data_IF_722401208736
#
_entry.id   IF_722401208736
#
_cell.length_a   1.000
_cell.length_b   1.000
_cell.length_c   1.000
_cell.angle_alpha   90.00
_cell.angle_beta   90.00
_cell.angle_gamma   90.00
#
_symmetry.space_group_name_H-M   'P 1'
#
loop_
_entity.id
_entity.type
_entity.pdbx_description
1 polymer ?
#
# COMPACT_ATOMS: atom_id res chain seq x y z
N UNK A 1 -48.23 -28.17 -12.35
CA UNK A 1 -47.75 -29.32 -11.92
C UNK A 1 -46.30 -29.08 -10.41
N UNK A 2 -46.76 -28.85 -9.31
CA UNK A 2 -45.99 -28.37 -8.16
C UNK A 2 -44.52 -29.60 -8.39
N UNK A 3 -43.73 -29.10 -8.13
CA UNK A 3 -42.59 -29.70 -7.86
C UNK A 3 -41.61 -29.55 -6.94
N UNK A 4 -41.95 -30.76 -6.02
CA UNK A 4 -41.74 -31.00 -5.20
C UNK A 4 -40.19 -30.41 -4.35
N UNK A 5 -40.05 -29.46 -3.54
CA UNK A 5 -38.40 -29.31 -3.10
C UNK A 5 -37.72 -30.50 -2.47
N UNK A 6 -36.51 -30.98 -3.15
CA UNK A 6 -35.84 -31.91 -2.81
C UNK A 6 -35.31 -32.07 -1.86
N UNK A 7 -35.75 -31.97 -0.90
CA UNK A 7 -34.78 -31.84 0.76
C UNK A 7 -34.30 -32.85 1.18
N UNK A 8 -32.90 -32.62 0.01
CA UNK A 8 -31.55 -33.40 0.25
C UNK A 8 -29.90 -32.46 -0.21
N UNK A 9 -30.34 -31.12 0.59
CA UNK A 9 -29.13 -30.42 0.55
C UNK A 9 -28.36 -30.57 2.02
N UNK A 10 -27.46 -31.58 2.33
CA UNK A 10 -27.33 -31.77 3.41
C UNK A 10 -26.49 -30.68 3.94
N UNK A 11 -27.51 -30.39 5.42
CA UNK A 11 -26.81 -29.57 6.58
C UNK A 11 -25.60 -28.93 6.32
N UNK A 12 -25.43 -27.82 6.47
CA UNK A 12 -24.20 -27.51 6.70
C UNK A 12 -23.56 -27.40 7.51
N UNK A 13 -22.59 -27.82 7.82
CA UNK A 13 -21.60 -28.18 9.51
C UNK A 13 -21.33 -26.79 9.66
N UNK A 14 -21.54 -26.36 11.41
CA UNK A 14 -21.58 -24.96 11.87
C UNK A 14 -20.02 -24.51 12.03
N UNK A 15 -19.44 -24.60 10.59
CA UNK A 15 -18.27 -24.03 10.60
C UNK A 15 -18.09 -22.48 10.92
N UNK A 16 -17.36 -22.09 11.51
CA UNK A 16 -17.03 -20.64 11.90
C UNK A 16 -16.46 -19.91 11.08
N UNK A 17 -16.61 -19.22 10.08
CA UNK A 17 -15.19 -18.72 9.87
C UNK A 17 -14.55 -16.90 10.13
N UNK A 18 -15.48 -16.60 11.13
CA UNK A 18 -15.22 -15.57 11.57
C UNK A 18 -13.91 -15.60 12.23
N UNK A 19 -13.46 -16.55 12.98
CA UNK A 19 -12.31 -16.58 13.95
C UNK A 19 -11.12 -16.18 12.59
N UNK A 20 -11.25 -16.59 11.29
CA UNK A 20 -10.02 -16.47 10.49
C UNK A 20 -10.20 -15.11 9.84
N UNK A 21 -11.16 -14.47 9.82
CA UNK A 21 -11.72 -13.15 9.05
C UNK A 21 -11.05 -12.43 10.02
N UNK A 22 -11.12 -12.43 10.94
CA UNK A 22 -10.73 -11.11 12.19
C UNK A 22 -9.01 -11.82 12.28
N UNK A 23 -8.69 -13.01 12.41
CA UNK A 23 -7.05 -13.24 12.48
C UNK A 23 -6.28 -12.30 11.36
N UNK A 24 -7.32 -12.27 9.90
CA UNK A 24 -6.30 -11.90 8.88
C UNK A 24 -6.45 -10.50 8.78
N UNK A 25 -8.16 -9.96 9.40
CA UNK A 25 -7.90 -8.32 9.00
C UNK A 25 -7.20 -8.10 10.35
N UNK A 26 -6.57 -8.10 11.58
CA UNK A 26 -5.77 -8.01 12.45
C UNK A 26 -4.53 -7.75 12.10
N UNK A 27 -4.04 -8.87 11.34
CA UNK A 27 -2.55 -9.41 11.30
C UNK A 27 -2.34 -8.30 9.92
N UNK A 28 -2.86 -7.77 9.09
CA UNK A 28 -2.83 -6.92 7.90
C UNK A 28 -2.92 -5.40 8.78
N UNK A 29 -3.80 -5.21 9.33
CA UNK A 29 -4.14 -4.06 9.98
C UNK A 29 -2.60 -3.75 10.76
N UNK A 30 -1.85 -4.49 11.50
CA UNK A 30 -0.73 -3.95 12.07
C UNK A 30 0.18 -4.36 11.38
N UNK A 31 0.26 -4.83 10.34
CA UNK A 31 1.23 -4.95 9.85
C UNK A 31 1.58 -3.43 8.75
N UNK A 32 0.08 -2.85 8.45
CA UNK A 32 0.03 -1.75 8.07
C UNK A 32 0.53 -0.58 8.89
N UNK A 33 -0.17 -0.70 9.83
CA UNK A 33 0.02 -0.02 10.98
C UNK A 33 1.41 0.91 11.22
N UNK A 34 2.56 -0.70 11.12
CA UNK A 34 3.93 -0.81 11.25
C UNK A 34 4.61 -0.31 10.09
N UNK A 35 3.84 -0.28 9.08
CA UNK A 35 4.63 0.40 7.91
C UNK A 35 4.44 1.81 7.78
N UNK A 36 2.69 2.29 7.83
CA UNK A 36 2.69 4.00 8.06
C UNK A 36 3.68 4.30 8.92
N UNK A 37 3.37 3.92 9.96
CA UNK A 37 4.49 4.31 11.06
C UNK A 37 6.03 4.86 10.67
N UNK A 38 6.63 3.22 10.29
CA UNK A 38 8.05 3.89 9.87
C UNK A 38 7.81 4.47 8.33
N UNK A 39 7.03 5.17 7.72
CA UNK A 39 6.85 5.68 6.51
C UNK A 39 6.93 7.06 7.50
N UNK A 40 5.69 7.48 7.92
CA UNK A 40 6.05 8.69 9.00
C UNK A 40 7.20 9.60 8.75
N UNK A 41 7.76 8.37 9.92
CA UNK A 41 9.24 8.51 10.84
C UNK A 41 10.23 9.27 9.63
N UNK A 42 10.29 8.11 8.47
CA UNK A 42 11.40 8.81 7.16
C UNK A 42 10.56 10.02 6.78
N UNK A 43 9.63 10.60 6.68
CA UNK A 43 8.82 11.42 6.27
C UNK A 43 9.65 12.84 6.66
N UNK A 44 9.32 12.77 7.91
CA UNK A 44 9.51 13.77 9.29
C UNK A 44 10.97 13.76 9.15
N UNK A 45 11.99 12.87 9.71
CA UNK A 45 13.17 12.78 10.06
C UNK A 45 14.04 13.06 9.06
N UNK A 46 14.38 11.78 8.04
CA UNK A 46 15.08 11.71 6.55
C UNK A 46 15.01 12.45 5.88
N UNK A 47 13.93 12.16 4.86
CA UNK A 47 13.43 12.79 3.82
C UNK A 47 13.04 14.60 4.23
N UNK A 48 12.47 14.99 5.34
CA UNK A 48 12.29 16.51 5.71
C UNK A 48 11.36 16.89 5.04
N UNK A 49 10.51 16.28 4.18
CA UNK A 49 9.80 16.92 3.30
C UNK A 49 7.89 15.71 2.88
N UNK A 50 7.15 16.14 3.59
CA UNK A 50 5.87 15.65 4.18
C UNK A 50 5.07 16.13 3.05
N UNK A 51 4.68 15.21 2.29
CA UNK A 51 3.91 15.38 0.83
C UNK A 51 2.58 14.48 1.09
N UNK A 52 1.23 15.41 -0.29
CA UNK A 52 0.10 15.32 0.33
C UNK A 52 -0.11 13.51 -0.47
N UNK A 53 0.65 12.27 -0.33
CA UNK A 53 0.52 11.14 -0.56
C UNK A 53 0.80 10.67 0.91
N UNK A 54 1.78 11.41 1.75
CA UNK A 54 1.80 10.69 3.35
C UNK A 54 0.37 11.30 4.11
N UNK A 55 0.02 12.38 3.87
CA UNK A 55 -1.49 12.41 4.45
C UNK A 55 -2.63 11.36 3.86
N UNK A 56 -2.48 11.04 3.02
CA UNK A 56 -3.04 10.19 2.08
C UNK A 56 -3.10 8.94 2.55
N UNK A 57 -1.98 8.33 2.80
CA UNK A 57 -2.11 6.97 3.37
C UNK A 57 -2.34 7.01 4.88
N UNK A 58 -1.92 8.12 5.29
CA UNK A 58 -2.45 7.99 6.89
C UNK A 58 -3.94 8.08 7.01
N UNK A 59 -4.77 8.45 6.21
CA UNK A 59 -6.63 8.76 5.84
C UNK A 59 -7.03 7.29 5.43
N UNK A 60 -5.73 6.25 4.78
CA UNK A 60 -6.15 4.96 4.58
C UNK A 60 -6.24 4.62 5.62
N UNK A 61 -5.02 4.23 6.04
CA UNK A 61 -5.12 3.58 7.45
C UNK A 61 -6.04 3.89 8.15
N UNK A 62 -6.58 5.19 8.46
CA UNK A 62 -8.21 5.07 9.69
C UNK A 62 -8.82 4.69 9.04
N UNK A 63 -9.04 4.87 7.83
CA UNK A 63 -10.26 4.28 7.27
C UNK A 63 -10.17 2.64 7.34
N UNK A 64 -8.96 2.46 6.97
CA UNK A 64 -9.30 0.70 7.00
C UNK A 64 -9.03 0.10 8.41
N UNK A 65 -8.79 1.04 9.89
CA UNK A 65 -8.66 0.61 11.44
C UNK A 65 -10.43 1.08 11.53
N UNK A 66 -11.17 1.98 11.06
CA UNK A 66 -12.61 1.84 11.39
C UNK A 66 -13.06 0.47 10.59
N UNK A 67 -13.07 -0.01 9.10
CA UNK A 67 -13.29 -1.08 8.82
C UNK A 67 -13.36 -2.29 9.43
N UNK A 68 -12.60 -2.21 10.16
CA UNK A 68 -11.56 -3.61 11.51
C UNK A 68 -13.28 -3.62 12.62
N UNK A 69 -13.25 -2.04 12.82
CA UNK A 69 -14.02 -2.20 14.15
C UNK A 69 -15.84 -2.41 13.68
N UNK A 70 -16.04 -2.17 12.66
CA UNK A 70 -17.44 -2.51 11.88
C UNK A 70 -17.33 -4.18 11.77
N UNK A 71 -16.30 -4.49 10.99
CA UNK A 71 -16.32 -6.34 10.80
C UNK A 71 -16.23 -6.96 12.03
N UNK A 72 -15.56 -6.16 13.26
CA UNK A 72 -15.75 -6.75 15.24
C UNK A 72 -16.98 -6.50 15.30
N UNK A 73 -17.81 -5.66 14.93
CA UNK A 73 -19.11 -5.26 15.33
C UNK A 73 -19.88 -6.55 14.60
N UNK A 74 -19.63 -6.92 13.17
CA UNK A 74 -20.88 -7.91 12.52
C UNK A 74 -20.16 -9.14 12.93
N UNK A 75 -18.97 -9.47 13.96
CA UNK A 75 -18.14 -10.90 14.20
C UNK A 75 -19.48 -10.85 15.20
N UNK A 76 -19.45 -10.19 16.68
CA UNK A 76 -20.22 -10.16 17.75
C UNK A 76 -21.82 -10.22 17.17
N UNK A 77 -22.50 -9.79 16.16
CA UNK A 77 -23.38 -10.25 15.66
C UNK A 77 -23.63 -11.56 15.11
N UNK A 78 -22.63 -12.21 15.01
CA UNK A 78 -22.63 -13.72 13.92
C UNK A 78 -22.61 -13.96 12.90
N UNK A 79 -22.13 -12.98 12.12
CA UNK A 79 -21.70 -12.70 10.70
C UNK A 79 -20.69 -14.67 10.52
N UNK A 80 -20.36 -14.92 9.75
CA UNK A 80 -19.83 -16.25 9.03
C UNK A 80 -20.34 -17.50 9.76
N UNK A 81 -21.41 -17.44 10.32
CA UNK A 81 -22.36 -18.47 10.50
C UNK A 81 -23.87 -18.35 9.43
N UNK A 82 -24.24 -19.90 9.16
CA UNK A 82 -25.05 -20.24 8.55
C UNK A 82 -26.50 -19.32 8.87
N UNK A 83 -27.41 -18.83 7.90
CA UNK A 83 -28.61 -18.18 8.62
C UNK A 83 -29.06 -18.85 9.42
N UNK A 84 -29.16 -20.74 9.19
CA UNK A 84 -30.29 -21.60 10.19
C UNK A 84 -29.72 -21.19 11.43
N UNK A 85 -28.29 -21.07 11.88
CA UNK A 85 -27.96 -21.29 13.22
C UNK A 85 -28.42 -19.85 13.75
N UNK A 86 -28.56 -19.16 13.47
CA UNK A 86 -28.72 -17.39 14.16
C UNK A 86 -30.29 -17.50 15.07
N UNK A 87 -30.29 -17.38 16.37
CA UNK A 87 -31.25 -17.25 17.67
C UNK A 87 -33.09 -16.59 16.29
N UNK A 88 -32.41 -15.61 16.00
CA UNK A 88 -33.50 -14.47 15.26
C UNK A 88 -32.86 -14.32 13.62
N UNK A 89 -33.07 -14.92 12.89
CA UNK A 89 -32.34 -14.92 11.40
C UNK A 89 -32.85 -14.07 10.66
N UNK A 90 -34.15 -13.06 10.83
CA UNK A 90 -34.95 -12.09 10.55
C UNK A 90 -33.78 -10.61 10.98
N UNK A 91 -33.93 -10.48 12.37
CA UNK A 91 -33.70 -9.46 13.17
C UNK A 91 -32.02 -9.11 12.79
N UNK A 92 -31.17 -10.34 12.94
CA UNK A 92 -29.75 -10.72 13.00
C UNK A 92 -28.97 -10.33 11.32
N UNK A 93 -29.83 -10.67 10.70
CA UNK A 93 -29.36 -10.42 9.19
C UNK A 93 -29.83 -9.35 8.79
N UNK A 94 -30.43 -8.40 9.04
CA UNK A 94 -30.84 -7.08 9.02
C UNK A 94 -29.64 -6.29 9.82
N UNK A 95 -29.34 -6.35 10.83
CA UNK A 95 -28.35 -5.75 11.65
C UNK A 95 -26.69 -5.97 11.04
N UNK A 96 -26.82 -7.17 10.96
CA UNK A 96 -25.26 -7.94 9.61
C UNK A 96 -25.28 -6.66 8.84
N UNK A 97 -26.22 -6.49 7.51
CA UNK A 97 -26.49 -6.57 6.18
C UNK A 97 -26.34 -4.60 6.72
N UNK A 98 -26.90 -4.08 7.66
CA UNK A 98 -27.06 -2.68 7.89
C UNK A 98 -25.37 -2.38 8.38
N UNK A 99 -24.67 -2.62 8.97
CA UNK A 99 -23.41 -2.89 9.52
C UNK A 99 -22.66 -3.22 8.42
N UNK A 100 -22.49 -4.20 7.46
CA UNK A 100 -21.82 -4.25 6.17
C UNK A 100 -21.97 -3.33 5.50
N UNK A 101 -22.76 -2.30 5.48
CA UNK A 101 -22.61 -1.31 4.40
C UNK A 101 -22.16 -0.23 4.78
N UNK A 102 -22.41 0.02 5.77
CA UNK A 102 -21.16 0.99 6.76
C UNK A 102 -19.57 0.06 6.79
N UNK A 103 -19.67 -0.56 6.90
CA UNK A 103 -17.99 -1.45 6.22
C UNK A 103 -17.60 -1.47 5.23
N UNK A 104 -18.59 -1.58 4.00
CA UNK A 104 -18.53 -1.30 2.20
C UNK A 104 -18.00 0.39 2.01
N UNK A 105 -18.72 1.22 3.11
CA UNK A 105 -18.82 2.51 2.67
C UNK A 105 -16.73 2.86 3.40
N UNK A 106 -16.37 2.73 3.89
CA UNK A 106 -15.26 2.51 4.25
C UNK A 106 -14.13 1.76 4.06
N UNK A 107 -14.40 0.46 3.04
CA UNK A 107 -13.64 0.00 2.34
C UNK A 107 -13.16 0.63 0.88
N UNK A 108 -14.43 1.53 0.10
CA UNK A 108 -14.40 2.11 -0.64
C UNK A 108 -13.75 3.02 -1.01
N UNK A 109 -13.33 3.94 0.34
CA UNK A 109 -12.74 5.31 0.60
C UNK A 109 -10.83 4.64 0.85
N UNK A 110 -11.19 4.00 1.39
CA UNK A 110 -9.62 3.30 1.58
C UNK A 110 -8.93 2.87 0.08
N UNK A 111 -9.36 2.06 -0.09
CA UNK A 111 -9.27 1.80 -1.49
C UNK A 111 -8.33 2.93 -2.42
N UNK A 112 -10.05 4.05 -2.38
CA UNK A 112 -9.75 4.78 -3.49
C UNK A 112 -8.37 6.00 -3.11
N UNK A 113 -8.34 6.54 -1.29
CA UNK A 113 -7.79 7.02 -1.19
C UNK A 113 -6.20 6.40 -1.23
N UNK A 114 -5.83 5.39 -1.16
CA UNK A 114 -4.72 3.97 -1.20
C UNK A 114 -4.27 4.09 -3.15
N UNK A 115 -5.02 4.36 -3.86
CA UNK A 115 -4.57 4.61 -5.31
C UNK A 115 -4.43 6.00 -5.45
N UNK A 116 -5.00 6.57 -4.81
CA UNK A 116 -4.28 8.43 -4.73
C UNK A 116 -3.48 8.42 -4.31
N UNK A 117 -2.73 8.21 -3.17
CA UNK A 117 -1.79 7.94 -2.34
C UNK A 117 -0.26 7.21 -3.43
N UNK A 118 -0.21 6.06 -3.66
CA UNK A 118 0.46 5.21 -5.09
C UNK A 118 0.59 6.08 -6.13
N UNK A 119 -0.49 7.10 -6.48
CA UNK A 119 -0.36 7.51 -7.94
C UNK A 119 0.53 9.21 -7.57
N UNK A 120 -0.12 9.50 -6.24
CA UNK A 120 1.12 10.96 -6.16
C UNK A 120 2.39 10.32 -5.74
N UNK A 121 2.54 9.40 -5.03
CA UNK A 121 4.17 8.77 -5.07
C UNK A 121 4.99 8.22 -6.29
N UNK A 122 3.79 8.08 -7.53
CA UNK A 122 4.69 8.07 -8.41
C UNK A 122 5.11 9.45 -9.21
N UNK A 123 3.95 10.00 -8.74
CA UNK A 123 4.28 11.79 -9.86
C UNK A 123 5.14 12.40 -9.12
N UNK A 124 5.92 12.09 -7.49
CA UNK A 124 6.83 12.59 -6.75
C UNK A 124 8.03 12.12 -7.32
N UNK A 125 8.23 11.04 -7.90
CA UNK A 125 9.42 10.03 -8.44
C UNK A 125 9.79 10.40 -10.30
N UNK A 126 8.60 11.09 -10.75
CA UNK A 126 9.12 11.51 -12.21
C UNK A 126 7.55 12.14 -12.59
N UNK A 127 8.03 13.32 -12.19
CA UNK A 127 7.21 14.74 -12.53
C UNK A 127 7.33 14.65 -14.43
N UNK A 128 7.19 13.94 -14.91
CA UNK A 128 7.27 13.98 -16.44
C UNK A 128 5.41 14.60 -17.04
N UNK A 129 5.31 15.26 -17.86
CA UNK A 129 4.17 16.16 -18.48
C UNK A 129 2.95 14.57 -19.29
N UNK A 130 3.96 13.67 -19.10
CA UNK A 130 2.98 12.63 -20.18
C UNK A 130 2.58 11.78 -18.63
N UNK A 131 3.56 11.59 -17.89
CA UNK A 131 2.86 10.53 -16.69
C UNK A 131 1.72 11.11 -16.05
N UNK A 132 1.93 12.52 -15.79
CA UNK A 132 1.16 13.47 -15.02
C UNK A 132 -0.25 13.36 -15.49
N UNK A 133 -0.28 13.57 -16.97
CA UNK A 133 -1.69 13.77 -17.61
C UNK A 133 -2.24 12.22 -17.26
N UNK A 134 -1.27 11.07 -17.29
CA UNK A 134 -1.68 9.60 -17.50
C UNK A 134 -2.31 9.32 -16.08
N UNK A 135 -1.98 9.54 -15.54
CA UNK A 135 -2.10 9.28 -13.67
C UNK A 135 -3.61 10.20 -13.62
N UNK A 136 -3.51 11.81 -14.23
CA UNK A 136 -4.39 12.38 -13.97
C UNK A 136 -5.83 11.60 -14.31
N UNK A 137 -5.72 11.19 -15.86
CA UNK A 137 -6.92 10.61 -16.42
C UNK A 137 -7.14 9.65 -15.39
N UNK A 138 -6.46 8.53 -15.23
CA UNK A 138 -6.47 7.03 -14.54
C UNK A 138 -7.66 8.08 -13.13
N UNK A 139 -6.87 8.64 -12.30
CA UNK A 139 -7.66 9.10 -11.29
C UNK A 139 -9.19 9.46 -11.09
N UNK A 140 -9.39 10.17 -12.08
CA UNK A 140 -10.05 10.83 -12.47
C UNK A 140 -11.60 9.99 -13.14
N UNK A 141 -11.21 8.97 -13.86
CA UNK A 141 -11.80 7.64 -14.40
C UNK A 141 -12.05 6.64 -12.98
N UNK A 142 -10.88 6.33 -12.16
CA UNK A 142 -11.59 5.59 -11.33
C UNK A 142 -12.51 6.56 -10.33
N UNK A 143 -12.04 7.76 -9.99
CA UNK A 143 -13.36 8.44 -8.64
C UNK A 143 -14.56 8.43 -9.59
N UNK A 144 -14.79 8.76 -10.92
CA UNK A 144 -16.25 8.38 -11.74
C UNK A 144 -16.82 7.31 -11.27
N UNK A 145 -15.55 6.26 -11.77
CA UNK A 145 -16.06 4.75 -11.98
C UNK A 145 -16.62 4.31 -10.43
N UNK A 146 -16.31 5.08 -9.16
CA UNK A 146 -16.81 4.77 -8.56
C UNK A 146 -17.93 5.33 -7.78
N UNK A 147 -17.97 7.00 -7.89
CA UNK A 147 -18.92 8.00 -7.40
C UNK A 147 -20.16 7.10 -8.50
N UNK A 148 -20.08 7.29 -9.87
CA UNK A 148 -21.20 6.62 -10.51
C UNK A 148 -21.92 5.28 -10.16
N UNK A 149 -21.01 4.02 -9.49
CA UNK A 149 -21.34 2.82 -9.15
C UNK A 149 -22.46 2.65 -7.88
N UNK A 150 -21.36 4.17 -7.13
CA UNK A 150 -22.38 5.12 -5.74
C UNK A 150 -23.30 5.52 -5.88
N UNK A 151 -23.72 6.06 -6.74
CA UNK A 151 -25.10 6.71 -7.21
C UNK A 151 -26.12 6.11 -7.62
N UNK A 152 -25.11 4.90 -8.57
CA UNK A 152 -26.29 3.84 -9.01
C UNK A 152 -26.71 2.80 -8.17
N UNK A 153 -25.91 2.33 -6.58
CA UNK A 153 -26.30 1.74 -5.67
C UNK A 153 -27.80 2.77 -5.13
N UNK A 154 -27.20 3.33 -4.71
CA UNK A 154 -28.43 4.62 -4.17
C UNK A 154 -29.61 4.59 -4.38
N UNK A 155 -29.26 4.41 -6.38
CA UNK A 155 -30.85 4.60 -6.75
C UNK A 155 -31.54 3.57 -7.20
N UNK A 156 -30.38 2.25 -6.93
CA UNK A 156 -31.23 1.18 -7.08
C UNK A 156 -31.82 0.30 -6.11
N UNK A 157 -32.40 1.09 -5.18
CA UNK A 157 -33.97 0.71 -4.38
C UNK A 157 -34.38 1.98 -3.59
N UNK A 158 -35.40 2.72 -4.27
CA UNK A 158 -36.38 3.60 -3.34
C UNK A 158 -37.28 3.14 -2.27
N UNK A 159 -37.48 2.97 -1.23
CA UNK A 159 -36.04 3.39 -0.24
C UNK A 159 -34.73 2.84 -0.43
N UNK A 160 -33.58 3.22 -0.15
CA UNK A 160 -32.58 2.23 0.50
C UNK A 160 -32.50 1.30 0.91
N UNK A 161 -33.62 1.45 2.31
CA UNK A 161 -34.42 0.45 3.43
C UNK A 161 -34.28 -0.71 2.76
N UNK A 162 -35.18 -0.61 1.58
CA UNK A 162 -35.55 -1.80 1.00
C UNK A 162 -34.32 -3.13 0.05
N UNK A 163 -33.58 -2.44 0.17
CA UNK A 163 -32.55 -2.99 -0.15
C UNK A 163 -32.06 -4.25 0.80
N UNK A 164 -32.06 -3.78 2.18
CA UNK A 164 -31.95 -4.38 3.45
C UNK A 164 -33.23 -5.51 3.86
N UNK A 165 -34.46 -4.03 4.05
CA UNK A 165 -35.79 -4.76 4.39
C UNK A 165 -36.49 -4.95 3.25
N UNK A 166 -36.80 -5.91 3.11
CA UNK A 166 -37.88 -6.24 1.81
C UNK A 166 -39.42 -6.18 2.30
N UNK A 167 -39.73 -5.55 3.64
CA UNK A 167 -41.08 -5.36 3.86
C UNK A 167 -41.63 -4.08 3.72
N UNK A 168 -40.25 -3.01 3.40
CA UNK A 168 -40.69 -1.40 3.31
C UNK A 168 -41.01 -1.76 2.13
N UNK A 169 -42.23 -0.69 1.90
CA UNK A 169 -43.10 -0.57 0.59
C UNK A 169 -41.63 0.27 -0.55
N UNK A 170 -41.94 0.46 -1.80
CA UNK A 170 -40.89 0.54 -2.89
C UNK A 170 -40.33 0.23 -3.58
N UNK A 171 -39.77 0.89 -4.88
CA UNK A 171 -39.45 0.30 -5.72
C UNK A 171 -37.73 0.16 -5.95
N UNK A 172 -37.86 -1.61 -6.31
CA UNK A 172 -36.26 -1.52 -6.76
C UNK A 172 -35.64 -1.67 -8.24
N UNK A 173 -34.70 -1.75 -8.64
CA UNK A 173 -34.22 -1.77 -9.73
C UNK A 173 -34.04 -3.58 -9.77
N UNK A 174 -34.30 -3.67 -11.47
CA UNK A 174 -33.98 -5.01 -11.51
C UNK A 174 -32.74 -5.72 -11.25
N UNK A 175 -32.49 -6.82 -10.46
CA UNK A 175 -31.67 -7.25 -9.49
C UNK A 175 -30.45 -7.54 -10.64
N UNK A 176 -30.59 -8.33 -11.90
CA UNK A 176 -30.10 -8.32 -12.80
C UNK A 176 -29.05 -6.91 -13.30
N UNK A 177 -29.65 -5.96 -13.07
CA UNK A 177 -29.29 -4.67 -14.19
C UNK A 177 -28.00 -4.14 -12.72
N UNK A 178 -28.65 -4.35 -11.72
CA UNK A 178 -27.23 -3.51 -10.86
C UNK A 178 -25.98 -4.79 -10.53
N UNK A 179 -26.14 -5.84 -10.58
CA UNK A 179 -25.29 -6.75 -10.94
C UNK A 179 -24.42 -6.79 -12.18
N UNK A 180 -25.29 -5.83 -13.55
CA UNK A 180 -24.21 -5.62 -14.98
C UNK A 180 -23.61 -4.49 -14.48
N UNK A 181 -23.85 -3.49 -14.00
CA UNK A 181 -22.93 -2.38 -13.57
C UNK A 181 -22.01 -2.79 -12.55
N UNK A 182 -22.60 -3.43 -11.60
CA UNK A 182 -21.28 -3.55 -10.58
C UNK A 182 -20.28 -4.28 -11.14
N UNK A 183 -20.80 -5.51 -12.13
CA UNK A 183 -19.26 -6.15 -12.70
C UNK A 183 -18.59 -5.48 -13.90
N UNK A 184 -19.23 -4.49 -14.43
CA UNK A 184 -18.62 -3.39 -15.57
C UNK A 184 -17.63 -2.28 -14.45
N UNK A 185 -17.96 -2.46 -13.64
CA UNK A 185 -17.09 -1.55 -12.44
C UNK A 185 -16.05 -1.74 -11.98
N UNK A 186 -16.25 -3.26 -11.73
CA UNK A 186 -15.22 -4.07 -11.29
C UNK A 186 -14.31 -4.29 -12.22
N UNK A 187 -14.48 -4.86 -13.53
CA UNK A 187 -13.67 -4.86 -14.74
C UNK A 187 -12.72 -3.30 -14.72
N UNK A 188 -13.42 -2.73 -14.86
CA UNK A 188 -12.60 -1.13 -14.89
C UNK A 188 -11.32 -1.00 -13.24
N UNK A 189 -12.09 -1.64 -12.43
CA UNK A 189 -11.06 -1.18 -11.28
C UNK A 189 -10.22 -2.14 -11.15
N UNK A 190 -10.02 -3.61 -11.67
CA UNK A 190 -8.99 -4.43 -12.35
C UNK A 190 -8.26 -3.76 -13.04
N UNK A 191 -8.25 -3.28 -14.17
CA UNK A 191 -7.96 -2.51 -15.78
C UNK A 191 -6.85 -1.40 -14.61
N UNK A 192 -7.75 -0.53 -13.80
CA UNK A 192 -6.90 0.52 -12.84
C UNK A 192 -5.65 -0.29 -11.93
N UNK A 193 -5.88 -1.43 -11.24
CA UNK A 193 -4.62 -1.94 -10.47
C UNK A 193 -3.68 -2.51 -11.37
N UNK A 194 -3.97 -2.96 -12.35
CA UNK A 194 -3.01 -3.15 -13.54
C UNK A 194 -2.55 -2.50 -13.62
N UNK A 195 -2.63 -1.05 -14.41
CA UNK A 195 -1.69 -0.07 -14.93
C UNK A 195 -1.04 0.45 -13.43
N UNK A 196 -2.10 0.67 -12.30
CA UNK A 196 -1.10 1.09 -11.30
C UNK A 196 0.27 0.21 -10.98
N UNK A 197 0.36 -0.85 -10.58
CA UNK A 197 1.03 -2.72 -10.64
C UNK A 197 2.14 -1.94 -11.70
N UNK A 198 1.38 -1.80 -12.91
CA UNK A 198 2.62 -1.90 -13.95
C UNK A 198 3.68 -0.35 -14.52
N UNK A 199 3.20 0.47 -13.69
CA UNK A 199 3.41 1.99 -13.54
C UNK A 199 4.79 2.07 -13.33
N UNK A 200 5.33 1.55 -11.91
CA UNK A 200 6.63 1.90 -11.50
C UNK A 200 7.63 1.00 -12.37
N UNK A 201 7.22 -0.11 -12.66
CA UNK A 201 8.03 -0.72 -14.03
C UNK A 201 8.61 -0.26 -15.48
N UNK A 202 7.34 0.09 -15.49
CA UNK A 202 7.83 0.85 -17.01
C UNK A 202 8.46 2.48 -16.49
N UNK A 203 8.15 3.21 -15.60
CA UNK A 203 8.67 4.21 -15.60
C UNK A 203 10.25 3.73 -15.36
N UNK A 204 10.77 2.66 -14.57
CA UNK A 204 11.95 2.66 -14.23
C UNK A 204 12.73 2.09 -15.44
N UNK A 205 12.02 1.17 -16.47
CA UNK A 205 13.00 0.19 -17.42
C UNK A 205 13.62 0.88 -17.59
N UNK A 206 13.99 1.99 -17.94
CA UNK A 206 15.12 2.66 -18.92
C UNK A 206 16.46 3.42 -17.97
N UNK A 207 16.63 2.49 -16.47
CA UNK A 207 17.44 3.15 -15.88
C UNK A 207 18.12 2.44 -15.02
N UNK A 208 18.99 2.45 -14.90
CA UNK A 208 20.39 1.28 -14.56
C UNK A 208 20.12 0.92 -12.90
N UNK A 209 19.14 0.17 -13.16
CA UNK A 209 19.22 -0.07 -11.18
C UNK A 209 19.96 -1.34 -10.66
N UNK A 210 20.22 -0.96 -9.26
CA UNK A 210 20.96 -1.85 -8.22
C UNK A 210 20.09 -3.27 -8.39
N UNK A 211 20.78 -4.40 -8.36
CA UNK A 211 19.98 -5.83 -7.96
C UNK A 211 19.15 -5.47 -6.91
N UNK A 212 19.38 -4.83 -5.46
CA UNK A 212 18.43 -4.97 -4.69
C UNK A 212 17.03 -3.89 -4.49
N UNK A 213 17.08 -2.98 -5.83
CA UNK A 213 16.16 -2.27 -6.14
C UNK A 213 14.77 -2.97 -7.21
N UNK A 214 15.73 -4.10 -7.89
CA UNK A 214 14.83 -4.73 -8.46
C UNK A 214 14.05 -5.69 -7.52
N UNK A 215 14.55 -6.93 -6.80
CA UNK A 215 13.67 -7.26 -6.09
C UNK A 215 12.25 -6.18 -5.24
N UNK A 216 12.72 -5.41 -4.39
CA UNK A 216 11.86 -4.72 -4.11
C UNK A 216 10.96 -4.07 -5.28
N UNK A 217 11.16 -3.59 -6.76
CA UNK A 217 9.93 -3.43 -7.81
C UNK A 217 9.35 -5.32 -8.04
N UNK A 218 10.05 -6.28 -8.05
CA UNK A 218 9.38 -7.34 -7.92
C UNK A 218 8.08 -7.88 -6.97
N UNK A 219 8.84 -7.25 -5.82
CA UNK A 219 7.56 -7.66 -4.46
C UNK A 219 6.53 -6.29 -4.47
N UNK A 220 6.39 -5.43 -5.29
CA UNK A 220 5.45 -4.51 -5.35
C UNK A 220 4.46 -4.94 -6.71
N UNK A 221 5.25 -5.39 -7.99
CA UNK A 221 4.30 -5.79 -8.46
C UNK A 221 3.57 -7.33 -7.99
N UNK A 222 4.29 -8.19 -7.39
CA UNK A 222 3.36 -9.49 -6.76
C UNK A 222 2.11 -9.10 -5.47
N UNK A 223 2.37 -7.94 -5.32
CA UNK A 223 1.55 -7.44 -3.98
C UNK A 223 0.67 -6.77 -5.16
N UNK A 224 0.44 -6.46 -5.80
CA UNK A 224 -0.75 -5.23 -7.02
C UNK A 224 -0.93 -6.52 -7.50
N UNK A 225 -0.11 -8.14 -8.20
CA UNK A 225 -1.26 -8.94 -8.62
C UNK A 225 -2.64 -9.43 -7.75
N UNK A 226 -1.96 -9.69 -6.55
CA UNK A 226 -2.73 -10.17 -4.98
C UNK A 226 -3.52 -9.75 -5.31
N UNK A 227 -3.39 -7.87 -5.37
CA UNK A 227 -4.91 -7.12 -4.90
C UNK A 227 -5.98 -7.50 -6.69
N UNK A 228 -5.17 -7.63 -7.56
CA UNK A 228 -6.03 -7.96 -8.74
C UNK A 228 -6.71 -8.93 -9.10
N UNK A 229 -6.20 -9.65 -8.22
CA UNK A 229 -6.34 -11.40 -8.77
C UNK A 229 -7.33 -11.48 -7.04
N UNK A 230 -7.36 -10.71 -5.83
CA UNK A 230 -9.08 -10.42 -5.22
C UNK A 230 -9.98 -9.88 -5.64
N UNK A 231 -9.65 -8.65 -6.19
CA UNK A 231 -10.96 -8.09 -7.50
C UNK A 231 -11.65 -9.29 -8.32
N UNK A 232 -11.17 -9.90 -8.83
CA UNK A 232 -11.34 -10.90 -9.63
C UNK A 232 -12.37 -11.61 -8.80
N UNK A 233 -11.63 -12.50 -7.87
CA UNK A 233 -12.60 -13.32 -6.94
C UNK A 233 -13.61 -13.23 -6.41
N UNK A 234 -13.68 -11.60 -5.79
CA UNK A 234 -15.11 -11.12 -5.41
C UNK A 234 -16.28 -10.87 -6.24
N UNK A 235 -15.84 -10.59 -8.17
CA UNK A 235 -16.64 -10.61 -8.96
C UNK A 235 -17.21 -11.76 -8.96
N UNK A 236 -16.67 -13.40 -8.46
CA UNK A 236 -17.11 -14.42 -8.76
C UNK A 236 -17.92 -15.00 -7.69
N UNK A 237 -17.66 -14.46 -6.58
CA UNK A 237 -18.45 -14.39 -5.21
C UNK A 237 -19.60 -13.08 -5.01
N UNK A 238 -19.41 -12.38 -6.28
CA UNK A 238 -21.24 -11.47 -6.19
C UNK A 238 -22.36 -12.13 -6.10
N UNK A 239 -22.28 -13.31 -7.14
CA UNK A 239 -23.38 -14.85 -7.80
C UNK A 239 -23.73 -15.37 -6.63
N UNK A 240 -22.91 -15.43 -5.82
CA UNK A 240 -23.26 -16.37 -4.40
C UNK A 240 -24.15 -15.46 -3.23
N UNK A 241 -24.73 -13.85 -3.20
CA UNK A 241 -25.19 -13.03 -2.72
C UNK A 241 -26.56 -13.58 -3.02
N UNK A 242 -27.40 -13.93 -3.66
CA UNK A 242 -28.41 -14.59 -3.63
C UNK A 242 -29.52 -15.98 -3.15
N UNK A 243 -28.22 -16.42 -2.73
CA UNK A 243 -28.55 -17.48 -2.05
C UNK A 243 -29.05 -17.24 -0.82
N UNK A 244 -29.53 -18.82 0.23
CA UNK A 244 -30.21 -18.52 1.40
C UNK A 244 -28.95 -18.43 2.58
N UNK A 245 -28.13 -18.70 2.15
CA UNK A 245 -26.40 -18.45 3.16
C UNK A 245 -26.34 -17.06 2.67
N UNK A 246 -26.94 -16.23 2.71
CA UNK A 246 -26.13 -14.75 2.53
C UNK A 246 -25.18 -14.31 3.54
N UNK A 247 -25.24 -14.27 4.88
CA UNK A 247 -24.24 -14.22 5.87
C UNK A 247 -23.26 -14.99 5.76
N UNK A 248 -22.83 -15.90 5.24
CA UNK A 248 -21.94 -16.98 4.89
C UNK A 248 -20.79 -16.25 3.58
N UNK A 249 -22.06 -16.09 2.44
CA UNK A 249 -21.46 -15.82 1.50
C UNK A 249 -20.87 -13.98 1.60
N UNK A 250 -21.53 -13.56 2.60
CA UNK A 250 -20.46 -11.86 2.67
C UNK A 250 -19.48 -12.45 3.62
N UNK A 251 -19.39 -13.30 3.90
CA UNK A 251 -17.69 -13.76 4.61
C UNK A 251 -16.90 -13.58 3.64
N UNK A 252 -17.19 -14.66 2.49
CA UNK A 252 -16.03 -14.74 1.24
C UNK A 252 -15.79 -13.57 1.01
N UNK A 253 -16.53 -12.60 0.57
CA UNK A 253 -16.82 -11.37 0.10
C UNK A 253 -15.72 -10.27 0.63
N UNK A 254 -16.17 -10.61 2.06
CA UNK A 254 -15.14 -9.71 2.98
C UNK A 254 -14.03 -10.05 3.07
N UNK A 255 -13.63 -11.14 3.19
CA UNK A 255 -11.92 -11.71 3.36
C UNK A 255 -10.84 -11.51 2.08
N UNK A 256 -11.56 -11.26 0.57
CA UNK A 256 -11.18 -11.14 -0.31
C UNK A 256 -11.48 -9.61 -0.28
N UNK A 257 -11.65 -8.82 0.02
CA UNK A 257 -11.80 -7.13 0.02
C UNK A 257 -10.45 -6.76 1.03
N UNK A 258 -10.77 -7.03 2.14
CA UNK A 258 -9.79 -6.97 3.41
C UNK A 258 -8.39 -7.55 2.95
N UNK A 259 -7.94 -8.41 1.88
CA UNK A 259 -6.84 -8.78 0.99
C UNK A 259 -6.49 -7.26 0.41
N UNK A 260 -7.73 -7.00 -0.39
CA UNK A 260 -7.47 -5.83 -1.49
C UNK A 260 -6.51 -4.69 -1.27
N UNK A 261 -7.61 -4.22 0.32
CA UNK A 261 -7.24 -2.81 0.68
C UNK A 261 -6.21 -2.58 1.57
N UNK A 262 -5.73 -4.12 2.63
CA UNK A 262 -4.80 -4.34 3.27
C UNK A 262 -3.45 -4.36 2.54
N UNK A 263 -3.45 -4.97 1.44
CA UNK A 263 -2.08 -5.07 0.42
C UNK A 263 -2.00 -3.98 -0.18
N UNK A 264 -2.97 -3.30 -0.53
CA UNK A 264 -2.76 -2.10 -1.10
C UNK A 264 -2.14 -0.93 -0.61
N UNK A 265 -2.49 -0.99 0.40
CA UNK A 265 -1.64 0.01 1.90
C UNK A 265 -0.26 -0.66 2.15
N UNK A 266 -0.24 -1.72 2.57
CA UNK A 266 1.02 -2.23 2.42
C UNK A 266 2.00 -1.97 1.10
N UNK A 267 1.14 -2.20 0.05
CA UNK A 267 1.95 -1.72 -1.03
C UNK A 267 2.88 -0.25 -1.24
N UNK A 268 1.68 0.50 -0.77
CA UNK A 268 1.67 1.86 -0.97
C UNK A 268 2.98 2.63 -0.07
N UNK A 269 3.59 2.01 1.11
CA UNK A 269 4.81 1.83 1.99
C UNK A 269 5.69 1.83 2.04
N UNK A 270 5.65 0.88 0.79
CA UNK A 270 7.15 0.27 0.79
C UNK A 270 7.93 1.17 0.37
N UNK A 271 7.62 1.71 -0.97
CA UNK A 271 8.56 2.47 -1.55
C UNK A 271 9.09 3.71 -0.86
N UNK A 272 8.40 4.55 0.22
CA UNK A 272 8.60 5.05 0.88
C UNK A 272 10.16 4.57 2.04
N UNK A 273 9.74 3.74 2.50
CA UNK A 273 10.67 2.99 3.36
C UNK A 273 12.03 2.51 3.11
N UNK A 274 11.70 2.67 1.57
CA UNK A 274 13.59 2.32 0.57
C UNK A 274 14.59 3.18 1.51
N UNK A 275 14.51 4.36 1.97
CA UNK A 275 15.80 4.95 2.53
C UNK A 275 15.82 4.59 3.69
N UNK A 276 15.17 4.47 4.94
CA UNK A 276 15.25 3.59 5.81
C UNK A 276 16.00 2.51 6.11
N UNK A 277 16.41 1.39 5.25
CA UNK A 277 16.48 0.07 5.18
C UNK A 277 18.22 0.76 4.83
N UNK A 278 17.99 1.45 4.08
CA UNK A 278 19.85 2.16 3.45
C UNK A 278 20.88 2.48 4.57
N UNK A 279 20.02 3.33 5.19
CA UNK A 279 20.94 3.58 6.53
C UNK A 279 21.04 2.64 7.35
N UNK A 280 20.25 1.82 7.64
CA UNK A 280 20.30 0.32 8.38
C UNK A 280 22.09 -0.42 8.28
N UNK A 281 22.12 -0.72 6.86
CA UNK A 281 23.18 -1.01 6.12
C UNK A 281 24.67 -0.93 5.96
N UNK A 282 24.42 1.00 6.08
CA UNK A 282 26.03 1.82 6.23
C UNK A 282 26.43 2.06 7.92
N UNK A 283 25.88 0.81 8.51
CA UNK A 283 26.38 0.72 10.14
C UNK A 283 27.22 -0.14 10.09
N UNK A 284 28.33 -0.88 9.49
CA UNK A 284 29.06 -1.58 9.17
C UNK A 284 30.62 -0.61 9.92
N UNK A 285 31.30 -0.11 10.85
CA UNK A 285 32.55 0.81 11.12
C UNK A 285 33.49 0.29 10.27
N UNK A 286 33.70 1.64 9.12
CA UNK A 286 34.72 1.87 9.02
C UNK A 286 35.88 1.62 10.08
N UNK A 287 36.37 -0.30 10.06
CA UNK A 287 38.30 -0.08 10.79
C UNK A 287 38.53 0.92 10.20
N UNK A 288 39.23 2.03 10.37
CA UNK A 288 40.26 2.76 9.88
C UNK A 288 41.33 2.13 9.71
N UNK A 289 41.35 1.10 8.73
CA UNK A 289 43.29 0.88 8.76
C UNK A 289 43.97 2.00 8.08
N UNK A 290 44.93 2.61 9.02
CA UNK A 290 45.53 3.41 9.14
C UNK A 290 46.83 2.76 8.41
N UNK A 291 46.43 2.94 7.29
CA UNK A 291 48.25 2.53 6.51
C UNK A 291 49.13 3.92 6.16
N UNK A 292 49.81 3.97 7.20
CA UNK A 292 51.14 4.90 7.31
C UNK A 292 51.75 4.56 5.86
N UNK A 293 51.50 5.39 5.43
CA UNK A 293 51.78 5.83 4.19
C UNK A 293 53.08 6.76 4.10
N UNK A 294 54.40 5.84 5.01
CA UNK A 294 55.63 7.02 4.83
C UNK A 294 55.68 7.69 3.39
N UNK A 295 55.82 8.77 3.27
CA UNK A 295 55.87 10.03 2.68
C UNK A 295 57.49 10.19 2.05
N UNK A 296 58.13 8.88 1.62
CA UNK A 296 59.66 9.19 1.64
C UNK A 296 59.89 10.20 0.03
N UNK A 297 60.26 11.49 0.56
CA UNK A 297 60.48 12.40 0.06
C UNK A 297 62.23 12.21 -0.97
N UNK A 298 61.85 12.30 -2.55
CA UNK A 298 63.28 12.11 -3.19
C UNK A 298 63.69 13.33 -2.72
N UNK A 299 64.63 13.51 -2.68
CA UNK A 299 65.93 14.44 -2.90
C UNK A 299 66.04 13.85 -4.30
N UNK A 300 66.28 15.23 -5.41
CA UNK A 300 66.50 14.63 -6.56
C UNK A 300 68.27 15.66 -6.32
N UNK A 301 69.29 14.89 -6.41
CA UNK A 301 70.65 15.44 -6.72
C UNK A 301 70.72 15.49 -8.03
N UNK A 302 71.94 16.30 -8.17
CA UNK A 302 72.67 16.61 -10.02
C UNK A 302 73.52 16.56 -9.86
N UNK A 303 73.90 15.19 -11.14
CA UNK A 303 75.03 14.72 -11.62
C UNK A 303 76.04 16.10 -12.57
N UNK A 304 77.15 16.32 -12.33
CA UNK A 304 77.71 17.48 -13.51
C UNK A 304 79.00 16.48 -13.93
N UNK A 305 78.96 16.44 -14.91
CA UNK A 305 80.10 15.72 -15.82
C UNK A 305 81.63 16.05 -16.06
N UNK A 306 81.52 17.39 -15.90
CA UNK A 306 82.72 18.01 -15.99
C UNK A 306 84.06 17.80 -14.75
N UNK A 307 82.99 17.38 -13.47
CA UNK A 307 84.07 17.63 -12.54
C UNK A 307 84.14 16.21 -11.47
N UNK A 308 82.86 14.98 -11.93
CA UNK A 308 82.95 13.89 -11.57
C UNK A 308 82.97 14.06 -10.27
N UNK A 309 82.18 14.65 -9.45
CA UNK A 309 81.51 15.19 -8.03
C UNK A 309 79.96 15.64 -7.61
N UNK A 310 79.56 14.36 -7.15
CA UNK A 310 77.97 15.15 -6.68
C UNK A 310 78.20 15.60 -5.63
N UNK A 311 77.25 16.94 -6.15
CA UNK A 311 76.94 17.81 -4.68
C UNK A 311 75.34 17.92 -4.17
N UNK A 312 74.79 17.89 -3.15
CA UNK A 312 73.71 18.24 -2.97
C UNK A 312 73.19 19.55 -2.96
N UNK A 313 72.01 20.24 -3.28
CA UNK A 313 71.69 21.48 -3.35
C UNK A 313 70.76 22.25 -1.63
N UNK A 314 71.46 22.50 -1.45
CA UNK A 314 70.64 23.62 -0.46
C UNK A 314 69.85 24.54 -0.59
N UNK A 315 68.75 24.60 -0.46
CA UNK A 315 67.71 25.46 -0.57
C UNK A 315 67.31 26.34 0.08
N UNK A 316 67.35 27.48 -0.30
CA UNK A 316 67.51 29.15 0.50
C UNK A 316 65.67 28.93 1.11
N UNK A 317 65.73 29.53 2.37
CA UNK A 317 64.92 30.53 2.67
C UNK A 317 63.95 31.47 2.22
N UNK A 318 62.38 31.28 1.96
CA UNK A 318 61.29 32.24 2.02
C UNK A 318 60.47 31.95 2.24
N UNK A 319 59.78 32.81 3.27
CA UNK A 319 58.67 33.14 4.38
C UNK A 319 57.45 33.20 3.16
N UNK A 320 56.70 32.16 3.87
CA UNK A 320 55.09 32.56 3.43
C UNK A 320 54.56 32.52 4.95
N UNK A 321 54.14 33.54 5.77
CA UNK A 321 53.78 33.58 6.94
C UNK A 321 52.68 32.35 7.12
N UNK A 322 52.77 31.80 8.33
CA UNK A 322 51.68 31.63 9.55
C UNK A 322 50.53 32.32 9.29
N UNK A 323 49.36 32.02 9.10
CA UNK A 323 47.63 32.85 9.85
C UNK A 323 47.26 31.31 10.58
N UNK A 324 47.57 31.74 12.08
CA UNK A 324 46.96 30.36 12.59
C UNK A 324 45.51 30.39 13.17
N UNK A 325 44.67 29.39 13.48
CA UNK A 325 44.03 29.24 14.08
C UNK A 325 43.80 27.75 15.18
N UNK A 326 44.03 27.91 16.26
CA UNK A 326 43.00 26.63 17.24
C UNK A 326 43.55 25.37 16.98
N UNK A 327 43.88 24.70 17.96
CA UNK A 327 43.74 23.70 18.66
C UNK A 327 42.46 23.87 19.92
N UNK A 328 41.13 22.88 19.63
CA UNK A 328 41.39 21.17 19.61
C UNK A 328 40.35 20.98 19.22
N UNK A 329 40.70 19.25 19.06
CA UNK A 329 39.18 18.73 18.04
C UNK A 329 38.11 18.85 18.64
N UNK A 330 37.26 19.08 17.84
CA UNK A 330 35.61 19.58 17.33
C UNK A 330 35.25 18.25 16.55
N UNK A 331 35.01 17.62 16.84
CA UNK A 331 34.30 16.24 16.68
C UNK A 331 32.92 16.94 15.67
N UNK A 332 33.51 17.58 14.08
CA UNK A 332 32.08 17.76 13.30
C UNK A 332 31.66 16.36 13.10
N UNK A 333 30.70 15.91 13.92
CA UNK A 333 29.47 14.85 13.49
C UNK A 333 28.85 15.86 12.97
N UNK A 334 29.20 15.94 11.59
CA UNK A 334 28.28 15.84 10.58
C UNK A 334 27.22 14.89 10.56
N UNK A 335 26.13 15.34 11.77
CA UNK A 335 25.04 14.57 11.79
C UNK A 335 24.22 14.64 10.18
N UNK A 336 25.10 13.82 9.29
CA UNK A 336 23.78 13.63 7.92
C UNK A 336 22.89 13.11 9.11
N UNK A 337 22.04 14.11 8.97
CA UNK A 337 20.72 13.41 9.49
C UNK A 337 19.97 12.75 8.27
N UNK A 338 20.09 11.35 8.73
CA UNK A 338 19.01 10.37 8.83
C UNK A 338 17.89 10.64 9.32
#
# INVERSE_FOLDING_TARGET
>A
MASSPNQDTPIPTDHRTTAGLLAEYYTLTVIALSLVLLRAWVCLRLTRNWGWDDTCIVIAWIALLAGLITIQLEANLGLGRHAIYLPDPEHTVLQILKVNTIYQIFNVICALVTKYSISFYILRIRNSRDVRWILAWLMLFMTLATTGAAVILAVSCIPLEKQWNKDVPGTCLFPKTAYSVAYVQSGFTIVIDLCLTSAPVIILWDVKINRGRKTLICGLMSLGLVATVSNALRNCYQGGLTAPDMPYAITNVAIVSILEVGTGVIAACIPACVPAFRCRQKAEPVANSYRDKKISVIRGGRWDEGSGNWSLGNAMSDSIALCGVKSPGRVVTKVTAC
#
